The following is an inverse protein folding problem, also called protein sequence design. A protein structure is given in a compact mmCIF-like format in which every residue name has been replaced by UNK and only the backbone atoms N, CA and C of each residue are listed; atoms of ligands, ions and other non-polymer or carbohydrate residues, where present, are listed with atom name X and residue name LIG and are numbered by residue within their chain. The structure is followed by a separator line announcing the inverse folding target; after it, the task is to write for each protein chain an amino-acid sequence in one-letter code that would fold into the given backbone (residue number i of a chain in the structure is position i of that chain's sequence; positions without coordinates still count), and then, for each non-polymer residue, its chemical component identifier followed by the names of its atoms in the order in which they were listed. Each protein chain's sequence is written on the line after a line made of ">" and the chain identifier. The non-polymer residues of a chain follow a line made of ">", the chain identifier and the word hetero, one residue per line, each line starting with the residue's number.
data_IF_100822173266
#
_entry.id   IF_100822173266
#
_cell.length_a   1.000
_cell.length_b   1.000
_cell.length_c   1.000
_cell.angle_alpha   90.00
_cell.angle_beta   90.00
_cell.angle_gamma   90.00
#
_symmetry.space_group_name_H-M   'P 1'
#
loop_
_entity.id
_entity.type
_entity.pdbx_description
1 polymer ?
#
# COMPACT_ATOMS: atom_id res chain seq x y z
N UNK A 1 -9.11 -10.81 16.58
CA UNK A 1 -7.87 -10.36 16.34
C UNK A 1 -7.82 -8.71 15.40
N UNK A 2 -8.23 -8.58 14.27
CA UNK A 2 -8.08 -7.40 13.79
C UNK A 2 -9.03 -6.28 14.69
N UNK A 3 -9.77 -6.43 14.74
CA UNK A 3 -11.12 -5.90 15.86
C UNK A 3 -10.39 -5.39 17.37
N UNK A 4 -10.01 -6.44 17.82
CA UNK A 4 -9.45 -5.93 19.29
C UNK A 4 -8.11 -5.27 19.58
N UNK A 5 -7.31 -5.24 18.50
CA UNK A 5 -6.11 -4.04 17.92
C UNK A 5 -6.80 -2.77 17.58
N UNK A 6 -7.64 -2.46 16.82
CA UNK A 6 -8.01 -1.14 15.97
C UNK A 6 -8.83 -0.56 17.26
N UNK A 7 -9.56 -1.12 17.70
CA UNK A 7 -10.80 -0.78 19.03
C UNK A 7 -9.79 0.59 19.29
N UNK A 8 -8.98 0.91 20.23
CA UNK A 8 -8.66 1.82 21.49
C UNK A 8 -7.20 2.18 20.86
N UNK A 9 -6.74 1.52 20.42
CA UNK A 9 -4.79 1.61 20.62
C UNK A 9 -4.54 2.06 18.98
N UNK A 10 -5.08 1.19 17.63
CA UNK A 10 -4.43 1.70 16.68
C UNK A 10 -5.68 2.10 15.46
N UNK A 11 -4.88 2.92 14.24
CA UNK A 11 -5.96 3.44 13.18
C UNK A 11 -5.12 2.78 12.24
N UNK A 12 -5.87 1.43 11.70
CA UNK A 12 -5.12 1.06 10.21
C UNK A 12 -5.68 2.07 8.66
N UNK A 13 -4.45 2.09 8.38
CA UNK A 13 -4.71 2.85 6.97
C UNK A 13 -4.33 1.44 6.00
N UNK A 14 -5.34 1.68 4.84
CA UNK A 14 -4.96 1.22 3.54
C UNK A 14 -5.69 1.56 2.57
N UNK A 15 -5.86 0.74 1.32
CA UNK A 15 -6.33 1.07 0.13
C UNK A 15 -7.29 -0.12 -0.17
N UNK A 16 -8.57 0.27 -0.38
CA UNK A 16 -10.04 -0.02 -0.68
C UNK A 16 -9.74 -0.69 -2.28
N UNK A 17 -9.26 -1.93 -2.74
CA UNK A 17 -8.59 -2.13 -4.33
C UNK A 17 -9.98 -3.15 -5.09
N UNK A 18 -11.01 -2.78 -4.46
CA UNK A 18 -12.12 -3.73 -5.56
C UNK A 18 -12.27 -2.90 -6.44
N UNK A 19 -12.82 -1.53 -6.41
CA UNK A 19 -12.92 -1.02 -7.90
C UNK A 19 -11.57 -0.36 -8.44
N UNK A 20 -11.59 -0.41 -9.26
CA UNK A 20 -10.65 -0.02 -10.63
C UNK A 20 -10.13 1.64 -10.62
N UNK A 21 -9.48 1.94 -9.50
CA UNK A 21 -9.57 3.57 -9.58
C UNK A 21 -8.66 4.48 -10.74
N UNK A 22 -7.20 3.68 -11.21
CA UNK A 22 -6.68 4.20 -12.03
C UNK A 22 -5.95 3.23 -13.12
N UNK A 23 -5.16 2.29 -12.29
CA UNK A 23 -4.82 0.69 -12.84
C UNK A 23 -5.73 0.41 -12.13
N UNK A 24 -5.99 -1.14 -13.37
CA UNK A 24 -6.60 -2.35 -13.21
C UNK A 24 -5.60 -2.99 -12.31
N UNK A 25 -5.63 -3.87 -11.54
CA UNK A 25 -4.80 -4.84 -10.69
C UNK A 25 -5.59 -6.38 -10.96
N UNK A 26 -4.75 -7.59 -11.09
CA UNK A 26 -5.16 -8.37 -11.64
C UNK A 26 -4.51 -9.64 -10.47
N UNK A 27 -4.13 -9.11 -9.65
CA UNK A 27 -2.93 -10.06 -8.85
C UNK A 27 -3.16 -9.41 -7.51
N UNK A 28 -4.32 -8.65 -6.84
CA UNK A 28 -4.30 -8.56 -5.66
C UNK A 28 -4.39 -10.07 -4.70
N UNK A 29 -3.96 -9.65 -3.52
CA UNK A 29 -3.88 -10.57 -2.64
C UNK A 29 -5.28 -10.76 -1.53
N UNK A 30 -5.73 -9.53 -1.50
CA UNK A 30 -7.50 -9.18 -0.94
C UNK A 30 -7.78 -8.11 -1.21
N UNK A 31 -8.97 -7.60 -1.16
CA UNK A 31 -9.07 -6.58 -1.58
C UNK A 31 -9.18 -5.16 -1.01
N UNK A 32 -8.53 -5.28 0.19
CA UNK A 32 -8.38 -4.17 0.88
C UNK A 32 -6.57 -4.68 1.37
N UNK A 33 -5.76 -3.63 0.92
CA UNK A 33 -4.03 -3.66 1.46
C UNK A 33 -3.41 -2.59 2.07
N UNK A 34 -3.16 -3.11 3.16
CA UNK A 34 -2.56 -2.13 4.21
C UNK A 34 -1.55 -1.39 4.20
N UNK A 35 -1.08 -0.26 4.51
CA UNK A 35 0.29 0.21 4.29
C UNK A 35 0.49 1.15 5.08
N UNK A 36 -0.63 1.09 6.20
CA UNK A 36 0.36 2.28 6.96
C UNK A 36 -0.64 1.82 8.94
N UNK A 37 -0.07 1.64 9.86
CA UNK A 37 -0.92 1.77 10.99
C UNK A 37 -0.05 3.42 12.00
N UNK A 38 -1.47 3.74 12.77
CA UNK A 38 -0.91 4.86 13.65
C UNK A 38 -1.24 4.44 15.02
N UNK A 39 -0.50 4.90 16.04
CA UNK A 39 -0.75 4.61 17.16
C UNK A 39 -1.47 5.58 17.79
N UNK A 40 -2.45 5.76 18.41
CA UNK A 40 -3.49 6.63 19.21
C UNK A 40 -2.43 7.40 20.22
N UNK A 41 -2.14 6.28 20.84
CA UNK A 41 -1.66 6.58 22.19
C UNK A 41 -0.30 7.61 22.12
N UNK A 42 0.65 7.05 21.04
CA UNK A 42 1.73 8.00 20.78
C UNK A 42 1.74 8.86 19.75
N UNK A 43 0.91 8.64 19.02
CA UNK A 43 0.10 10.06 18.28
C UNK A 43 1.34 9.95 17.06
N UNK A 44 1.66 8.82 16.57
CA UNK A 44 2.89 8.24 15.57
C UNK A 44 2.72 7.43 15.00
N UNK A 45 2.92 7.49 13.72
CA UNK A 45 3.01 5.72 12.78
C UNK A 45 4.17 4.60 13.32
N UNK A 46 3.88 3.66 13.27
CA UNK A 46 4.63 2.39 13.42
C UNK A 46 5.72 2.28 12.31
N UNK A 47 6.96 1.66 12.96
CA UNK A 47 8.13 1.65 11.76
C UNK A 47 7.70 0.33 10.56
N UNK A 48 8.05 0.27 10.19
CA UNK A 48 7.86 -0.76 9.16
C UNK A 48 7.98 -2.43 9.64
N UNK A 49 9.01 -2.51 10.45
CA UNK A 49 9.11 -3.68 11.08
C UNK A 49 7.96 -4.03 12.49
N UNK A 50 7.46 -3.01 12.87
CA UNK A 50 6.13 -3.19 14.09
C UNK A 50 5.09 -3.17 13.20
N UNK A 51 4.74 -2.34 11.97
CA UNK A 51 3.81 -2.29 10.96
C UNK A 51 3.03 -3.64 10.74
N UNK A 52 4.85 -4.29 10.04
CA UNK A 52 4.31 -6.00 9.40
C UNK A 52 4.39 -6.77 10.29
N UNK A 53 4.41 -6.62 11.65
CA UNK A 53 4.07 -7.57 12.27
C UNK A 53 2.52 -7.73 12.68
N UNK A 54 2.06 -6.18 13.17
CA UNK A 54 1.12 -6.15 13.17
C UNK A 54 -0.07 -6.52 11.93
N UNK A 55 0.71 -6.72 11.10
CA UNK A 55 -0.25 -6.84 9.46
C UNK A 55 -0.53 -8.70 9.76
N UNK A 56 0.57 -9.14 10.07
CA UNK A 56 0.63 -10.75 10.03
C UNK A 56 -0.46 -10.92 11.42
N UNK A 57 -0.25 -10.72 12.66
CA UNK A 57 -1.41 -10.78 13.74
C UNK A 57 -2.73 -10.70 13.32
N UNK A 58 -3.19 -9.20 12.74
CA UNK A 58 -4.12 -8.92 12.46
C UNK A 58 -4.69 -10.10 11.09
N UNK A 59 -3.71 -11.00 10.57
CA UNK A 59 -4.51 -11.29 8.99
C UNK A 59 -4.19 -9.96 7.85
N UNK A 60 -4.08 -8.92 8.12
CA UNK A 60 -4.05 -7.63 6.85
C UNK A 60 -3.06 -7.98 5.64
N UNK A 61 -3.97 -8.38 4.36
CA UNK A 61 -2.70 -8.39 3.57
C UNK A 61 -2.13 -6.87 3.45
N UNK A 62 -0.53 -6.47 2.69
CA UNK A 62 0.01 -5.16 2.90
C UNK A 62 0.28 -5.22 1.13
N UNK A 63 0.50 -4.14 0.99
CA UNK A 63 0.96 -3.81 0.27
C UNK A 63 2.37 -4.09 -0.08
N UNK A 64 3.10 -4.38 -1.56
CA UNK A 64 4.35 -5.10 -1.53
C UNK A 64 5.11 -4.46 -1.59
N UNK A 65 6.61 -4.70 -0.60
CA UNK A 65 7.67 -4.44 -0.47
C UNK A 65 8.68 -4.56 -1.36
N UNK A 66 8.81 -3.41 -2.10
CA UNK A 66 9.69 -3.03 -3.50
C UNK A 66 11.22 -3.49 -3.19
N UNK A 67 11.94 -3.12 -2.14
CA UNK A 67 13.04 -2.87 -1.96
C UNK A 67 13.61 -2.32 -0.36
N UNK A 68 14.29 -2.71 0.43
CA UNK A 68 14.83 -1.93 1.73
C UNK A 68 16.21 -1.94 1.63
N UNK A 69 16.53 -0.33 2.60
CA UNK A 69 17.88 0.14 2.18
C UNK A 69 18.23 1.63 1.99
N UNK A 70 19.71 1.48 1.47
CA UNK A 70 19.97 3.25 1.44
C UNK A 70 19.52 2.93 -0.04
N UNK A 71 19.07 3.99 -0.58
CA UNK A 71 19.12 4.29 -2.25
C UNK A 71 19.19 5.92 -2.61
N UNK A 72 20.18 6.04 -3.73
CA UNK A 72 20.21 7.40 -4.25
C UNK A 72 18.76 7.70 -5.35
N UNK A 73 18.55 8.93 -5.51
CA UNK A 73 17.17 9.18 -6.75
C UNK A 73 17.08 8.22 -7.85
N UNK A 74 18.54 8.13 -8.32
CA UNK A 74 18.30 7.76 -9.36
C UNK A 74 17.61 6.13 -9.40
N UNK A 75 18.16 5.43 -7.90
CA UNK A 75 18.13 3.38 -8.28
C UNK A 75 16.50 3.92 -7.43
N UNK A 76 15.72 4.83 -7.11
CA UNK A 76 14.44 4.78 -6.34
C UNK A 76 13.79 4.79 -7.45
N UNK A 77 14.12 5.72 -8.79
CA UNK A 77 13.15 6.07 -9.82
C UNK A 77 13.02 4.76 -10.95
N UNK A 78 14.32 3.96 -10.51
CA UNK A 78 13.77 2.69 -11.87
C UNK A 78 12.95 1.42 -10.72
N UNK A 79 12.51 2.01 -9.20
CA UNK A 79 11.42 0.76 -8.88
C UNK A 79 10.20 1.27 -9.49
N UNK A 80 9.81 2.69 -10.48
CA UNK A 80 8.79 3.00 -11.04
C UNK A 80 8.73 2.45 -11.97
N UNK A 81 8.54 0.93 -11.91
CA UNK A 81 8.72 -0.07 -12.97
C UNK A 81 7.46 -0.60 -13.67
N UNK A 82 7.06 -2.32 -13.87
CA UNK A 82 5.81 -2.79 -13.54
C UNK A 82 5.23 -3.22 -12.10
N UNK A 83 4.17 -3.25 -12.13
CA UNK A 83 3.28 -3.28 -10.57
C UNK A 83 3.98 -4.89 -10.50
N UNK A 84 3.38 -4.82 -8.21
CA UNK A 84 3.73 -5.83 -8.31
C UNK A 84 2.66 -6.73 -8.49
N UNK A 85 1.25 -6.02 -8.78
CA UNK A 85 0.14 -6.77 -8.66
C UNK A 85 -0.85 -6.31 -9.66
N UNK A 86 0.11 -6.45 -11.07
CA UNK A 86 -0.59 -6.24 -12.45
C UNK A 86 0.40 -6.27 -13.20
N UNK A 87 0.25 -6.69 -15.00
CA UNK A 87 1.35 -6.29 -15.67
C UNK A 87 1.50 -5.03 -16.43
N UNK A 88 0.62 -3.85 -15.55
CA UNK A 88 0.41 -2.59 -15.67
C UNK A 88 2.03 -1.71 -14.90
N UNK A 89 2.02 -0.62 -15.57
CA UNK A 89 3.00 -0.13 -15.17
C UNK A 89 2.49 0.35 -13.47
N UNK A 90 3.25 0.20 -12.43
CA UNK A 90 2.88 1.13 -11.23
C UNK A 90 2.59 2.26 -11.16
N UNK A 91 1.44 2.76 -10.38
CA UNK A 91 1.44 4.56 -9.95
C UNK A 91 2.07 5.08 -9.70
N UNK A 92 3.02 4.80 -8.74
CA UNK A 92 4.11 5.39 -7.94
C UNK A 92 4.43 4.24 -7.42
N UNK A 93 5.59 4.58 -6.02
CA UNK A 93 6.09 4.09 -5.03
C UNK A 93 6.07 4.91 -3.87
N UNK A 94 5.75 4.71 -2.29
CA UNK A 94 5.63 4.83 -0.85
C UNK A 94 6.97 4.43 -0.50
N UNK A 95 7.54 5.67 -0.42
CA UNK A 95 8.70 6.07 0.93
C UNK A 95 8.53 6.12 2.17
N UNK A 96 9.23 5.65 2.69
CA UNK A 96 9.59 5.02 4.20
C UNK A 96 10.53 5.15 4.68
N UNK A 97 10.81 6.28 5.50
CA UNK A 97 12.42 5.86 6.73
C UNK A 97 11.60 6.24 7.81
N UNK A 98 12.33 4.79 9.03
CA UNK A 98 11.79 4.48 9.96
C UNK A 98 12.93 4.99 10.79
N UNK A 99 13.28 5.44 11.90
CA UNK A 99 14.10 5.60 13.50
C UNK A 99 13.62 5.28 14.31
N UNK A 100 14.28 4.01 15.09
CA UNK A 100 13.97 2.89 15.77
C UNK A 100 11.77 2.37 15.72
N UNK A 101 11.72 2.56 16.63
CA UNK A 101 10.45 1.96 16.64
C UNK A 101 9.05 2.96 16.03
N UNK A 102 9.43 3.63 14.94
CA UNK A 102 8.68 5.08 14.53
C UNK A 102 8.73 5.08 13.11
N UNK A 103 7.77 5.29 12.15
CA UNK A 103 7.94 6.14 11.02
C UNK A 103 8.23 8.29 11.71
N UNK A 104 9.80 8.03 10.75
CA UNK A 104 10.11 9.72 10.89
C UNK A 104 9.91 10.00 9.69
N UNK A 105 9.99 10.04 8.49
CA UNK A 105 9.77 10.20 7.46
C UNK A 105 8.79 9.57 6.26
N UNK A 106 8.24 9.78 5.36
CA UNK A 106 7.51 9.27 4.53
C UNK A 106 7.27 10.47 3.07
N UNK A 107 7.64 10.18 1.87
CA UNK A 107 7.16 10.77 0.95
C UNK A 107 6.39 9.46 -0.21
N UNK A 108 5.73 10.13 -1.29
CA UNK A 108 5.63 9.49 -2.38
C UNK A 108 6.17 9.75 -3.52
N UNK A 109 6.68 9.04 -4.64
CA UNK A 109 6.76 9.25 -6.21
C UNK A 109 5.97 8.74 -6.99
N UNK A 110 4.88 9.65 -7.58
CA UNK A 110 3.85 9.55 -8.49
C UNK A 110 4.77 9.34 -9.78
N UNK A 111 4.29 8.36 -11.00
CA UNK A 111 4.67 8.55 -12.24
C UNK A 111 3.78 9.37 -12.91
N UNK A 112 4.85 10.30 -13.66
CA UNK A 112 4.03 11.78 -14.44
C UNK A 112 3.08 11.14 -15.40
N UNK A 113 3.07 9.94 -15.99
CA UNK A 113 2.07 9.78 -17.09
C UNK A 113 0.58 9.36 -16.24
N UNK A 114 0.56 8.86 -14.74
CA UNK A 114 -0.23 8.63 -13.96
C UNK A 114 -1.00 10.04 -14.34
N UNK A 115 -0.26 11.15 -13.26
CA UNK A 115 -1.41 12.51 -12.89
C UNK A 115 -1.97 12.82 -13.90
N UNK A 116 -1.39 12.57 -15.24
CA UNK A 116 -2.13 13.51 -16.26
C UNK A 116 -3.23 12.17 -17.06
N UNK A 117 -3.49 11.01 -16.40
CA UNK A 117 -4.58 10.36 -16.56
C UNK A 117 -5.91 10.82 -15.49
N UNK A 118 -5.47 11.24 -14.55
CA UNK A 118 -6.37 11.78 -13.49
C UNK A 118 -7.27 12.97 -13.78
N UNK A 119 -8.06 12.43 -14.99
CA UNK A 119 -8.38 14.11 -15.46
C UNK A 119 -10.28 13.96 -14.99
N UNK A 120 -10.12 12.01 -14.58
CA UNK A 120 -11.92 12.31 -14.10
C UNK A 120 -11.65 11.06 -12.75
N UNK A 121 -12.26 11.51 -11.64
CA UNK A 121 -12.72 10.89 -10.41
C UNK A 121 -13.22 9.31 -10.86
N UNK A 122 -12.47 8.46 -10.48
CA UNK A 122 -13.24 6.88 -10.77
C UNK A 122 -14.87 6.81 -10.07
N UNK A 123 -15.19 7.39 -8.98
CA UNK A 123 -16.19 6.95 -8.68
C UNK A 123 -17.55 7.85 -9.73
N UNK A 124 -16.80 8.57 -10.38
CA UNK A 124 -18.29 8.76 -11.96
C UNK A 124 -18.29 7.81 -12.86
N UNK A 125 -17.50 6.92 -12.85
CA UNK A 125 -17.35 5.72 -13.47
C UNK A 125 -18.39 4.89 -13.47
N UNK A 126 -18.82 3.86 -14.26
CA UNK A 126 -19.08 2.33 -14.18
C UNK A 126 -18.01 1.95 -13.01
N UNK A 127 -18.08 0.78 -12.55
CA UNK A 127 -17.23 0.31 -11.18
C UNK A 127 -16.79 -0.92 -12.13
N UNK A 128 -15.73 -0.98 -12.40
CA UNK A 128 -14.88 -1.97 -13.35
C UNK A 128 -13.88 -3.01 -11.72
N UNK A 129 -14.43 -3.62 -11.55
CA UNK A 129 -13.69 -4.90 -10.48
C UNK A 129 -12.50 -5.21 -10.87
N UNK A 130 -11.89 -4.75 -9.91
CA UNK A 130 -10.22 -5.37 -10.24
C UNK A 130 -10.79 -6.91 -9.71
N UNK A 131 -9.27 -8.02 -9.65
CA UNK A 131 -9.29 -9.23 -9.71
C UNK A 131 -8.58 -9.51 -8.73
N UNK A 132 -8.68 -10.50 -7.49
CA UNK A 132 -8.23 -11.35 -6.75
C UNK A 132 -7.04 -12.43 -7.33
N UNK A 133 -5.70 -12.91 -7.03
CA UNK A 133 -4.91 -13.59 -7.03
C UNK A 133 -5.84 -15.05 -6.83
N UNK A 134 -6.34 -16.09 -7.24
CA UNK A 134 -6.55 -16.65 -6.78
C UNK A 134 -5.70 -17.75 -6.58
N UNK A 135 -5.99 -17.99 -5.33
CA UNK A 135 -5.21 -19.42 -4.64
C UNK A 135 -6.23 -20.71 -5.11
N UNK A 136 -5.79 -21.38 -5.85
CA UNK A 136 -5.88 -22.66 -5.77
C UNK A 136 -5.40 -23.55 -4.25
N UNK A 137 -6.21 -23.37 -3.47
CA UNK A 137 -6.03 -24.49 -2.51
C UNK A 137 -5.70 -25.52 -2.57
N UNK A 138 -4.57 -26.07 -2.64
CA UNK A 138 -4.41 -27.45 -2.91
C UNK A 138 -3.84 -28.30 -1.55
#
# INVERSE_FOLDING_TARGET
>A
KLFEHLSDHFILFGEWCYAQHSVFYDRLPDWFLGFDVYDKRFGRFLSSKRRDALFREMCVAQVPVLALGHFAYPEVQKFLSTSKLSDQPAEGIYLRFSQDDWLAQRSKLVRPAFIQAVEQHWSRSAIRPNRLTLELQG
#
